data_IF_030490999644
#
_entry.id   IF_030490999644
#
_cell.length_a   1.000
_cell.length_b   1.000
_cell.length_c   1.000
_cell.angle_alpha   90.00
_cell.angle_beta   90.00
_cell.angle_gamma   90.00
#
_symmetry.space_group_name_H-M   'P 1'
#
loop_
_entity.id
_entity.type
_entity.pdbx_description
1 polymer ?
#
# COMPACT_ATOMS: atom_id res chain seq x y z
N UNK A 1 -47.93 1.35 42.38
CA UNK A 1 -46.07 1.52 42.24
C UNK A 1 -45.81 -0.11 42.08
N UNK A 2 -45.29 -0.46 40.90
CA UNK A 2 -44.51 -1.73 40.91
C UNK A 2 -43.31 -1.02 39.70
N UNK A 3 -41.61 -0.89 39.74
CA UNK A 3 -41.02 -0.60 38.81
C UNK A 3 -40.39 -2.38 38.40
N UNK A 4 -40.73 -2.69 37.22
CA UNK A 4 -39.84 -3.58 36.50
C UNK A 4 -38.52 -3.07 35.96
N UNK A 5 -37.52 -3.07 36.45
CA UNK A 5 -36.20 -3.15 36.17
C UNK A 5 -35.56 -3.94 34.99
N UNK A 6 -35.80 -3.22 33.65
CA UNK A 6 -34.87 -4.13 32.70
C UNK A 6 -33.83 -4.05 32.32
N UNK A 7 -32.78 -4.42 32.76
CA UNK A 7 -31.32 -4.76 32.36
C UNK A 7 -31.14 -4.98 30.97
N UNK A 8 -30.92 -3.87 30.34
CA UNK A 8 -30.47 -4.15 28.96
C UNK A 8 -29.15 -5.28 28.94
N UNK A 9 -29.26 -6.07 28.70
CA UNK A 9 -27.93 -7.21 28.69
C UNK A 9 -27.43 -6.12 27.16
N UNK A 10 -26.14 -5.79 27.55
CA UNK A 10 -24.88 -5.60 26.59
C UNK A 10 -24.39 -6.57 26.11
N UNK A 11 -24.46 -6.84 24.70
CA UNK A 11 -23.66 -7.94 24.42
C UNK A 11 -22.32 -8.21 24.95
N UNK A 12 -21.58 -9.43 25.54
CA UNK A 12 -20.12 -9.18 25.27
C UNK A 12 -19.17 -9.19 24.36
N UNK A 13 -18.11 -8.18 24.78
CA UNK A 13 -17.33 -7.85 23.59
C UNK A 13 -16.07 -8.83 23.20
N UNK A 14 -16.55 -10.39 23.33
CA UNK A 14 -15.76 -11.07 23.41
C UNK A 14 -15.57 -11.78 22.25
N UNK A 15 -17.10 -11.99 21.05
CA UNK A 15 -16.87 -12.36 19.52
C UNK A 15 -15.96 -11.69 18.87
N UNK A 16 -15.72 -10.42 18.44
CA UNK A 16 -15.21 -9.99 17.42
C UNK A 16 -13.78 -10.47 17.39
N UNK A 17 -13.47 -11.13 17.67
CA UNK A 17 -11.74 -11.78 17.95
C UNK A 17 -11.28 -12.73 16.61
N UNK A 18 -12.11 -13.56 15.85
CA UNK A 18 -11.97 -14.40 14.50
C UNK A 18 -12.55 -14.42 13.38
N UNK A 19 -13.28 -13.11 13.13
CA UNK A 19 -13.39 -12.93 11.35
C UNK A 19 -12.25 -13.36 10.25
N UNK A 20 -12.18 -14.19 9.72
CA UNK A 20 -11.22 -15.00 8.86
C UNK A 20 -10.66 -13.86 8.06
N UNK A 21 -9.21 -13.90 7.67
CA UNK A 21 -8.48 -12.90 6.61
C UNK A 21 -9.21 -12.60 5.63
N UNK A 22 -9.75 -13.38 5.19
CA UNK A 22 -10.34 -13.56 3.69
C UNK A 22 -11.43 -12.56 3.40
N UNK A 23 -12.55 -12.47 4.68
CA UNK A 23 -13.47 -11.28 4.61
C UNK A 23 -12.61 -9.70 4.99
N UNK A 24 -11.76 -9.64 6.03
CA UNK A 24 -11.34 -8.39 6.38
C UNK A 24 -11.11 -7.33 5.17
N UNK A 25 -10.14 -8.29 3.83
CA UNK A 25 -9.73 -7.28 2.69
C UNK A 25 -10.87 -6.79 1.69
N UNK A 26 -11.73 -8.20 1.69
CA UNK A 26 -12.67 -7.75 0.74
C UNK A 26 -12.28 -8.04 -1.00
N UNK A 27 -12.78 -7.87 -2.18
CA UNK A 27 -12.30 -7.24 -3.59
C UNK A 27 -12.49 -6.31 -3.65
N UNK A 28 -11.19 -5.38 -4.76
CA UNK A 28 -10.47 -4.06 -4.75
C UNK A 28 -12.31 -3.07 -5.04
N UNK A 29 -12.18 -2.11 -4.08
CA UNK A 29 -13.87 -0.97 -4.23
C UNK A 29 -13.00 0.10 -4.94
N UNK A 30 -13.78 0.83 -5.94
CA UNK A 30 -13.64 1.99 -6.05
C UNK A 30 -14.15 2.89 -4.73
N UNK A 31 -12.93 3.65 -4.06
CA UNK A 31 -12.87 4.57 -3.01
C UNK A 31 -13.40 5.78 -3.82
N UNK A 32 -14.33 6.48 -2.22
CA UNK A 32 -15.33 7.87 -2.78
C UNK A 32 -13.65 8.61 -2.62
N UNK A 33 -13.01 8.92 -2.02
CA UNK A 33 -11.91 10.35 -1.78
C UNK A 33 -12.40 10.86 -0.58
N UNK A 34 -13.36 10.06 0.51
CA UNK A 34 -13.78 10.66 1.61
C UNK A 34 -12.74 10.73 2.47
N UNK A 35 -11.68 9.94 2.48
CA UNK A 35 -10.44 9.95 2.93
C UNK A 35 -9.28 10.00 2.47
N UNK A 36 -8.41 11.26 2.05
CA UNK A 36 -7.43 11.52 1.42
C UNK A 36 -6.09 11.28 2.12
N UNK A 37 -4.92 10.46 1.25
CA UNK A 37 -3.82 10.74 1.92
C UNK A 37 -2.87 11.61 2.21
N UNK A 38 -2.06 12.27 3.21
CA UNK A 38 -1.06 13.69 3.60
C UNK A 38 -0.10 12.77 3.35
N UNK A 39 0.97 14.04 3.16
CA UNK A 39 1.79 13.99 2.10
C UNK A 39 3.45 13.87 4.53
N UNK A 40 3.71 12.95 4.41
CA UNK A 40 5.04 12.79 5.74
C UNK A 40 6.09 13.47 5.58
N UNK A 41 6.11 14.28 6.64
CA UNK A 41 7.27 15.71 6.38
C UNK A 41 8.37 14.99 7.62
N UNK A 42 9.17 14.73 7.41
CA UNK A 42 10.52 14.07 8.45
C UNK A 42 10.61 15.89 9.08
N UNK A 43 11.39 15.19 10.10
CA UNK A 43 11.71 16.41 11.17
C UNK A 43 12.77 17.14 10.42
N UNK A 44 13.64 16.62 9.66
CA UNK A 44 14.79 17.33 8.80
C UNK A 44 14.81 17.23 7.86
N UNK A 45 15.41 18.44 6.96
CA UNK A 45 15.38 18.10 4.78
C UNK A 45 16.29 16.92 4.47
N UNK A 46 17.00 16.85 5.69
CA UNK A 46 17.89 15.90 5.13
C UNK A 46 17.74 14.43 6.06
N UNK A 47 16.54 14.12 6.35
CA UNK A 47 16.53 12.62 7.17
C UNK A 47 16.09 12.03 5.90
N UNK A 48 16.74 10.79 5.40
CA UNK A 48 16.39 9.17 5.31
C UNK A 48 15.91 8.49 5.49
N UNK A 49 14.61 7.62 4.49
CA UNK A 49 13.84 6.51 5.59
C UNK A 49 14.65 5.68 6.62
N UNK A 50 15.76 5.30 6.28
CA UNK A 50 16.25 4.09 6.88
C UNK A 50 17.46 4.66 8.33
N UNK A 51 17.61 6.30 8.45
CA UNK A 51 17.76 6.57 9.47
C UNK A 51 16.98 6.75 10.32
N UNK A 52 15.21 7.00 10.07
CA UNK A 52 14.05 7.49 10.96
C UNK A 52 13.62 6.47 10.98
N UNK A 53 13.46 5.32 10.22
CA UNK A 53 12.69 4.19 10.14
C UNK A 53 13.48 3.05 10.22
N UNK A 54 14.32 2.15 11.60
CA UNK A 54 15.01 1.08 12.07
C UNK A 54 13.79 0.05 12.12
N UNK A 55 15.31 -1.21 11.55
CA UNK A 55 14.30 -2.45 11.88
C UNK A 55 14.08 -2.96 13.62
N UNK A 56 12.96 -3.45 13.68
CA UNK A 56 12.61 -3.39 15.10
C UNK A 56 11.62 -4.90 14.64
N UNK A 57 11.79 -5.92 15.89
CA UNK A 57 11.33 -6.99 16.22
C UNK A 57 9.81 -6.89 16.74
N UNK A 58 9.00 -8.17 16.12
CA UNK A 58 7.93 -8.04 16.85
C UNK A 58 7.43 -9.46 16.80
N UNK A 59 6.03 -9.97 17.55
CA UNK A 59 5.81 -11.28 17.90
C UNK A 59 4.68 -11.68 17.09
N UNK A 60 4.65 -12.21 16.08
CA UNK A 60 3.05 -12.77 14.93
C UNK A 60 2.74 -13.96 15.88
N UNK A 61 2.00 -13.96 16.50
CA UNK A 61 1.70 -15.35 17.18
C UNK A 61 2.80 -15.71 18.10
N UNK A 62 3.42 -17.21 17.38
CA UNK A 62 4.69 -17.95 17.60
C UNK A 62 5.60 -17.28 16.80
N UNK A 63 5.56 -16.52 15.76
CA UNK A 63 6.92 -15.93 15.00
C UNK A 63 7.02 -14.59 15.32
N UNK A 64 8.68 -14.77 14.92
CA UNK A 64 9.25 -13.49 14.93
C UNK A 64 9.43 -12.91 13.79
N UNK A 65 8.77 -11.93 13.70
CA UNK A 65 8.99 -10.39 12.06
C UNK A 65 9.82 -9.42 12.45
N UNK A 66 10.20 -8.74 11.57
CA UNK A 66 11.12 -7.56 11.63
C UNK A 66 10.25 -6.68 10.49
N UNK A 67 10.28 -5.26 11.36
CA UNK A 67 9.74 -4.44 10.23
C UNK A 67 10.24 -2.92 10.39
N UNK A 68 10.61 -2.09 9.22
CA UNK A 68 10.81 -0.47 9.47
C UNK A 68 10.39 0.13 9.99
N UNK A 69 10.27 0.41 11.58
CA UNK A 69 9.56 1.72 11.89
C UNK A 69 10.39 2.52 12.49
N UNK A 70 9.02 3.53 12.83
CA UNK A 70 9.56 5.30 13.22
C UNK A 70 10.62 4.84 14.66
N UNK A 71 12.03 5.34 14.67
CA UNK A 71 12.40 5.17 16.28
C UNK A 71 11.99 5.60 17.18
N UNK A 72 11.19 6.52 17.31
CA UNK A 72 10.24 6.99 18.25
C UNK A 72 8.76 6.64 18.15
N UNK A 73 8.15 6.04 17.52
CA UNK A 73 6.97 5.78 17.07
C UNK A 73 6.92 4.37 16.60
N UNK A 74 6.68 3.32 17.11
CA UNK A 74 7.17 2.13 16.66
C UNK A 74 5.70 1.24 16.19
N UNK A 75 4.22 2.25 16.41
CA UNK A 75 3.45 1.82 15.78
C UNK A 75 3.42 2.50 13.89
N UNK A 76 4.39 3.49 13.92
CA UNK A 76 4.23 3.77 12.44
C UNK A 76 5.28 2.92 11.69
N UNK A 77 5.29 2.46 10.28
CA UNK A 77 5.68 1.52 9.37
C UNK A 77 6.05 2.82 8.19
N UNK A 78 7.30 2.32 7.83
CA UNK A 78 7.95 2.58 6.27
C UNK A 78 7.57 1.63 5.39
N UNK A 79 7.09 1.56 4.34
CA UNK A 79 7.46 1.04 3.33
C UNK A 79 7.81 1.47 2.35
N UNK A 80 9.00 0.87 1.43
CA UNK A 80 9.34 1.55 -0.18
C UNK A 80 8.35 1.24 -1.17
N UNK A 81 8.74 1.36 -2.20
CA UNK A 81 7.42 1.26 -3.00
C UNK A 81 8.59 1.59 -4.51
N UNK A 82 8.16 0.89 -6.02
CA UNK A 82 8.51 1.23 -6.83
C UNK A 82 7.69 0.33 -7.99
N UNK A 83 7.66 0.98 -8.82
CA UNK A 83 7.99 0.32 -10.01
C UNK A 83 8.20 0.86 -11.55
N UNK A 84 9.04 -0.45 -12.12
CA UNK A 84 9.47 -0.34 -13.28
C UNK A 84 8.73 -0.67 -14.65
N UNK A 85 9.15 -0.29 -16.24
CA UNK A 85 8.54 -0.90 -16.74
C UNK A 85 9.58 -0.89 -18.17
N UNK A 86 9.96 -2.13 -18.88
CA UNK A 86 11.04 -2.01 -20.11
C UNK A 86 10.18 -1.89 -21.10
N UNK A 87 10.72 -1.24 -22.21
CA UNK A 87 9.85 -0.70 -23.32
C UNK A 87 8.41 0.08 -22.95
N UNK A 88 9.18 0.80 -22.14
CA UNK A 88 7.49 2.16 -22.12
C UNK A 88 7.08 2.63 -22.73
N UNK A 89 6.29 2.81 -23.39
CA UNK A 89 5.68 3.78 -24.54
C UNK A 89 6.10 2.99 -25.72
N UNK A 90 6.57 1.83 -25.55
CA UNK A 90 6.58 1.16 -27.47
C UNK A 90 5.85 -0.31 -27.06
N UNK A 91 5.70 -1.15 -28.11
CA UNK A 91 5.31 -2.46 -28.11
C UNK A 91 6.01 -3.16 -27.11
N UNK A 92 5.83 -4.49 -27.02
CA UNK A 92 5.95 -5.45 -25.13
C UNK A 92 6.66 -4.68 -24.21
N UNK A 93 6.02 -3.52 -24.13
CA UNK A 93 5.66 -3.05 -22.96
C UNK A 93 5.77 -3.50 -21.66
N UNK A 94 6.70 -4.07 -20.60
CA UNK A 94 6.79 -4.90 -19.59
C UNK A 94 6.52 -4.27 -17.89
N UNK A 95 5.95 -4.23 -17.41
CA UNK A 95 5.81 -3.80 -16.18
C UNK A 95 5.93 -4.61 -14.44
N UNK A 96 6.68 -4.09 -13.76
CA UNK A 96 7.22 -5.08 -12.98
C UNK A 96 6.72 -4.00 -11.54
N UNK A 97 6.00 -4.45 -10.29
CA UNK A 97 6.10 -3.65 -9.03
C UNK A 97 7.04 -3.96 -7.88
N UNK A 98 7.34 -3.37 -7.53
CA UNK A 98 8.02 -3.80 -5.91
C UNK A 98 7.52 -3.32 -5.04
N UNK A 99 7.60 -3.75 -3.42
CA UNK A 99 7.90 -3.20 -2.31
C UNK A 99 8.50 -3.83 -1.03
N UNK A 100 9.00 -3.43 -0.13
CA UNK A 100 9.77 -3.06 0.61
C UNK A 100 9.03 -2.81 1.84
N UNK A 101 8.64 -3.88 3.03
CA UNK A 101 8.25 -3.21 4.58
C UNK A 101 9.13 -3.69 5.90
N UNK A 102 10.48 -4.20 5.15
CA UNK A 102 11.05 -4.91 6.75
C UNK A 102 12.35 -4.65 6.39
N UNK A 103 13.58 -5.63 6.90
CA UNK A 103 14.73 -5.61 6.52
C UNK A 103 14.91 -6.91 5.43
N UNK A 104 15.90 -7.11 4.57
CA UNK A 104 16.14 -8.30 4.38
C UNK A 104 17.08 -9.39 5.53
N UNK A 105 16.66 -10.16 5.84
CA UNK A 105 17.02 -11.53 6.81
C UNK A 105 17.60 -12.73 5.99
N UNK A 106 18.98 -13.31 5.82
CA UNK A 106 19.70 -14.26 5.30
C UNK A 106 19.01 -15.09 5.94
N UNK A 107 18.86 -15.55 7.15
CA UNK A 107 18.61 -16.81 8.12
C UNK A 107 17.33 -17.61 7.66
N UNK A 108 16.20 -16.71 7.68
CA UNK A 108 14.87 -17.67 7.68
C UNK A 108 14.10 -17.87 6.53
N UNK A 109 14.79 -17.42 5.22
CA UNK A 109 13.93 -17.64 3.87
C UNK A 109 12.50 -16.06 4.49
N UNK A 110 12.63 -15.22 5.03
CA UNK A 110 11.23 -14.19 5.31
C UNK A 110 12.07 -13.21 4.83
N UNK A 111 11.55 -13.15 3.58
CA UNK A 111 11.92 -11.66 2.95
C UNK A 111 11.01 -10.65 2.81
N UNK A 112 10.77 -9.70 4.04
CA UNK A 112 10.25 -8.67 4.48
C UNK A 112 9.82 -7.56 2.67
N UNK A 113 10.11 -8.31 1.83
CA UNK A 113 9.66 -7.52 0.60
C UNK A 113 8.50 -8.13 -0.34
N UNK A 114 8.57 -7.73 -1.27
CA UNK A 114 7.84 -8.53 -2.50
C UNK A 114 7.94 -8.03 -3.74
N UNK A 115 8.24 -8.41 -5.10
CA UNK A 115 7.98 -7.94 -6.30
C UNK A 115 7.37 -9.05 -7.13
N UNK A 116 6.36 -8.29 -8.26
CA UNK A 116 6.09 -9.05 -9.13
C UNK A 116 5.47 -8.59 -10.44
N UNK A 117 4.99 -9.09 -11.33
CA UNK A 117 4.56 -9.06 -12.81
C UNK A 117 3.25 -7.85 -13.09
N UNK A 118 3.76 -6.49 -13.25
CA UNK A 118 2.15 -6.05 -13.12
C UNK A 118 1.43 -6.72 -14.38
N UNK A 119 0.12 -6.65 -13.81
CA UNK A 119 -0.62 -7.57 -14.45
C UNK A 119 -1.39 -6.64 -15.56
N UNK A 120 -2.20 -7.65 -16.59
CA UNK A 120 -2.76 -6.86 -17.51
C UNK A 120 -4.01 -6.39 -17.76
N UNK A 121 -5.11 -6.42 -16.48
CA UNK A 121 -6.00 -6.33 -16.23
C UNK A 121 -6.34 -5.89 -14.89
N UNK A 122 -6.76 -4.50 -14.62
CA UNK A 122 -7.18 -3.91 -13.86
C UNK A 122 -8.01 -4.23 -12.48
N UNK A 123 -8.08 -3.84 -11.58
CA UNK A 123 -8.39 -4.06 -10.13
C UNK A 123 -10.29 -4.40 -10.58
N UNK A 124 -10.69 -3.76 -11.59
CA UNK A 124 -12.37 -3.92 -11.98
C UNK A 124 -11.89 -5.14 -13.53
N UNK A 125 -11.23 -5.77 -13.47
CA UNK A 125 -11.21 -6.26 -14.76
C UNK A 125 -11.17 -5.78 -15.79
N UNK A 126 -10.69 -4.38 -16.37
CA UNK A 126 -10.35 -4.06 -17.49
C UNK A 126 -9.09 -4.35 -18.02
N UNK A 127 -8.65 -4.69 -19.37
CA UNK A 127 -7.37 -4.34 -19.95
C UNK A 127 -6.49 -3.49 -19.73
N UNK A 128 -5.50 -2.67 -19.83
CA UNK A 128 -4.92 -1.63 -19.82
C UNK A 128 -3.25 -2.15 -20.35
N UNK A 129 -2.67 -0.66 -20.57
CA UNK A 129 -1.27 -0.57 -21.35
C UNK A 129 -0.45 -0.53 -20.26
N UNK A 130 0.69 -1.85 -20.56
CA UNK A 130 1.88 -1.99 -19.45
C UNK A 130 2.88 -0.54 -19.79
N UNK A 131 2.91 0.33 -17.87
CA UNK A 131 3.94 1.16 -18.26
C UNK A 131 3.91 1.38 -16.75
N UNK A 132 5.22 2.53 -17.09
CA UNK A 132 6.26 2.74 -15.42
C UNK A 132 5.10 3.40 -14.05
N UNK A 133 4.58 4.36 -15.05
CA UNK A 133 3.51 5.24 -13.96
C UNK A 133 2.34 4.14 -13.36
N UNK A 134 1.99 3.27 -14.12
CA UNK A 134 1.08 2.15 -13.88
C UNK A 134 1.15 1.25 -12.37
N UNK A 135 2.65 0.71 -12.86
CA UNK A 135 3.83 -0.21 -12.06
C UNK A 135 3.75 0.89 -10.84
N UNK A 136 4.07 1.89 -10.44
CA UNK A 136 4.45 2.63 -9.69
C UNK A 136 2.75 2.53 -8.64
N UNK A 137 2.11 3.16 -9.59
CA UNK A 137 0.67 2.64 -8.30
C UNK A 137 0.51 1.68 -7.86
N UNK A 138 0.44 0.47 -9.14
CA UNK A 138 0.14 -1.10 -8.56
C UNK A 138 0.85 -1.39 -7.36
N UNK A 139 2.07 -0.89 -7.37
CA UNK A 139 3.35 -1.44 -5.98
C UNK A 139 2.46 -0.60 -4.83
N UNK A 140 2.16 0.77 -4.51
CA UNK A 140 1.29 0.71 -3.40
C UNK A 140 0.19 0.25 -3.32
N UNK A 141 -0.74 -0.02 -4.04
CA UNK A 141 -2.27 -0.65 -3.37
C UNK A 141 -1.65 -1.93 -3.60
N UNK A 142 -0.61 -2.84 -3.73
CA UNK A 142 -0.14 -4.23 -3.24
C UNK A 142 0.53 -4.07 -1.65
N UNK A 143 1.29 -2.66 -1.59
CA UNK A 143 1.76 -2.75 -0.34
C UNK A 143 0.77 -2.70 1.05
N UNK A 144 -0.11 -1.73 0.31
CA UNK A 144 -1.23 -1.25 1.36
C UNK A 144 -2.18 -2.93 2.01
N UNK A 145 -2.39 -3.60 0.53
CA UNK A 145 -2.79 -4.50 0.73
C UNK A 145 -2.19 -6.12 1.32
N UNK A 146 -1.23 -5.63 1.33
CA UNK A 146 -0.18 -6.87 1.41
C UNK A 146 -0.57 -7.88 2.81
N UNK A 147 -0.70 -7.27 3.84
CA UNK A 147 -0.98 -8.02 5.40
C UNK A 147 -1.81 -6.99 5.77
N UNK A 148 -2.33 -7.84 7.05
CA UNK A 148 -3.31 -7.02 7.96
C UNK A 148 -2.32 -5.88 8.74
N UNK A 149 -2.00 -4.94 8.81
CA UNK A 149 -1.43 -3.83 9.34
C UNK A 149 -1.94 -3.84 10.30
N UNK A 150 -3.31 -4.04 10.74
CA UNK A 150 -3.60 -3.13 11.78
C UNK A 150 -3.55 -4.54 13.29
N UNK A 151 -3.82 -5.87 12.50
CA UNK A 151 -3.41 -7.15 13.49
C UNK A 151 -1.95 -6.77 14.08
N UNK A 152 -1.22 -6.23 13.19
CA UNK A 152 0.02 -6.09 13.36
C UNK A 152 0.58 -4.36 14.40
N UNK A 153 -0.44 -4.29 15.11
CA UNK A 153 -0.58 -2.83 15.89
C UNK A 153 0.32 -1.61 15.40
N UNK A 154 -0.04 -1.58 13.79
CA UNK A 154 0.01 0.08 13.36
C UNK A 154 -1.04 0.84 13.23
N UNK A 155 -0.61 2.36 13.43
CA UNK A 155 -1.97 3.16 13.19
C UNK A 155 -1.44 4.18 12.39
N UNK A 156 0.06 3.98 12.17
CA UNK A 156 0.24 4.66 10.49
C UNK A 156 0.66 3.75 9.57
N UNK A 157 1.15 4.11 8.35
CA UNK A 157 2.17 3.75 6.87
C UNK A 157 2.52 4.62 6.59
N UNK A 158 4.14 5.03 6.63
CA UNK A 158 4.21 5.73 5.57
C UNK A 158 4.90 5.22 4.67
N UNK A 159 4.71 5.04 3.12
CA UNK A 159 4.74 4.71 1.79
C UNK A 159 5.71 5.88 1.22
N UNK A 160 7.09 5.35 1.10
CA UNK A 160 8.55 6.00 0.73
C UNK A 160 8.13 5.42 -1.04
N UNK A 161 8.43 6.35 -1.86
CA UNK A 161 8.34 6.67 -3.24
C UNK A 161 8.94 7.39 -4.01
N UNK A 162 10.29 7.39 -4.93
CA UNK A 162 10.37 8.40 -5.76
C UNK A 162 9.92 8.75 -7.02
N UNK A 163 8.40 8.33 -6.58
CA UNK A 163 7.73 8.69 -8.09
C UNK A 163 7.07 9.76 -7.56
N UNK A 164 6.91 10.83 -8.65
CA UNK A 164 6.36 12.19 -8.42
C UNK A 164 4.87 11.98 -8.68
N UNK A 165 4.59 11.73 -10.00
CA UNK A 165 3.16 10.79 -10.19
C UNK A 165 2.56 10.10 -9.27
N UNK A 166 2.89 8.65 -8.17
CA UNK A 166 2.13 8.80 -7.38
C UNK A 166 2.43 9.71 -6.16
N UNK A 167 3.37 9.97 -5.66
CA UNK A 167 3.29 11.35 -4.23
C UNK A 167 2.66 12.23 -4.90
N UNK A 168 2.79 13.38 -5.34
CA UNK A 168 2.09 14.54 -5.53
C UNK A 168 0.29 14.16 -6.60
N UNK A 169 0.52 13.39 -6.97
CA UNK A 169 -0.92 12.39 -7.73
C UNK A 169 -1.96 12.73 -6.18
N UNK A 170 -1.51 11.27 -5.31
CA UNK A 170 -2.30 11.28 -4.30
C UNK A 170 -2.20 12.67 -3.40
N UNK A 171 -1.21 13.27 -3.08
CA UNK A 171 -1.07 14.19 -1.76
C UNK A 171 -2.09 15.90 -2.49
N UNK A 172 -2.06 16.22 -3.77
CA UNK A 172 -1.90 16.87 -4.66
C UNK A 172 -2.90 17.25 -5.56
N UNK A 173 -2.76 16.08 -6.46
CA UNK A 173 -3.83 16.33 -7.59
C UNK A 173 -5.26 15.75 -7.24
N UNK A 174 -5.28 14.20 -6.74
CA UNK A 174 -6.28 14.06 -6.54
C UNK A 174 -7.50 14.96 -6.16
N UNK A 175 -7.26 15.57 -5.50
CA UNK A 175 -8.50 16.59 -4.80
C UNK A 175 -8.84 17.19 -6.45
N UNK A 176 -8.44 17.93 -7.01
CA UNK A 176 -8.70 18.43 -8.29
C UNK A 176 -9.51 17.62 -9.12
N UNK A 177 -9.02 16.76 -9.26
CA UNK A 177 -9.13 15.55 -9.92
C UNK A 177 -10.92 14.72 -9.84
N UNK A 178 -10.70 14.50 -7.87
CA UNK A 178 -12.05 14.33 -8.06
C UNK A 178 -13.11 15.37 -7.87
N UNK A 179 -12.50 16.84 -7.63
CA UNK A 179 -13.52 17.29 -8.27
C UNK A 179 -14.17 18.08 -9.49
N UNK A 180 -13.18 17.54 -10.68
CA UNK A 180 -13.30 17.34 -11.94
C UNK A 180 -14.12 16.34 -12.53
N UNK A 181 -14.57 15.19 -11.97
CA UNK A 181 -15.10 14.48 -12.23
C UNK A 181 -13.79 13.62 -13.28
N UNK A 182 -12.40 13.02 -12.41
CA UNK A 182 -11.50 12.65 -13.18
C UNK A 182 -11.22 12.85 -14.76
N UNK A 183 -11.15 14.35 -14.89
CA UNK A 183 -10.54 14.93 -15.63
C UNK A 183 -9.74 15.97 -15.53
N UNK A 184 -8.48 16.29 -16.96
CA UNK A 184 -7.62 17.10 -16.68
C UNK A 184 -8.21 18.18 -17.79
N UNK A 185 -7.47 18.92 -18.30
CA UNK A 185 -7.39 19.75 -19.85
C UNK A 185 -6.89 18.96 -21.25
N UNK A 186 -6.14 17.84 -20.82
CA UNK A 186 -5.96 17.01 -21.54
C UNK A 186 -6.91 16.05 -22.10
N UNK A 187 -7.47 15.55 -21.19
CA UNK A 187 -8.42 14.37 -21.37
C UNK A 187 -9.16 14.02 -20.10
N UNK A 188 -9.18 12.41 -19.83
CA UNK A 188 -9.47 11.35 -18.89
C UNK A 188 -7.98 11.97 -17.87
N UNK A 189 -7.70 11.81 -16.97
CA UNK A 189 -6.91 11.26 -15.56
C UNK A 189 -6.46 9.94 -16.29
N UNK A 190 -5.10 9.36 -16.59
CA UNK A 190 -4.65 8.01 -16.99
C UNK A 190 -4.54 7.47 -15.35
N UNK A 191 -5.06 6.46 -15.84
CA UNK A 191 -4.88 5.10 -14.35
C UNK A 191 -6.06 5.42 -13.27
N UNK A 192 -7.34 5.85 -13.86
CA UNK A 192 -8.42 6.01 -12.76
C UNK A 192 -8.82 4.62 -12.03
N UNK A 193 -8.68 3.73 -12.65
CA UNK A 193 -9.05 2.48 -11.98
C UNK A 193 -8.37 2.42 -11.22
N UNK A 194 -6.77 2.81 -10.64
CA UNK A 194 -5.86 2.35 -9.85
C UNK A 194 -5.76 3.17 -8.72
N UNK A 195 -6.43 4.68 -9.25
CA UNK A 195 -6.30 5.90 -8.60
C UNK A 195 -7.29 5.18 -7.57
N UNK A 196 -8.30 4.97 -8.44
CA UNK A 196 -9.88 4.81 -7.23
C UNK A 196 -9.69 3.46 -6.42
N UNK A 197 -8.96 2.46 -6.61
CA UNK A 197 -8.58 1.38 -5.89
C UNK A 197 -8.06 2.02 -4.98
N UNK A 198 -6.71 3.14 -5.02
CA UNK A 198 -5.56 3.30 -4.04
C UNK A 198 -6.64 4.30 -2.88
N UNK A 199 -7.92 4.51 -3.45
CA UNK A 199 -8.70 5.74 -2.34
C UNK A 199 -9.45 4.59 -1.56
N UNK A 200 -9.94 3.61 -2.21
CA UNK A 200 -10.21 2.57 -1.51
C UNK A 200 -10.07 1.87 -0.53
N UNK A 201 -8.80 1.71 -1.05
CA UNK A 201 -7.86 1.20 0.15
C UNK A 201 -7.03 1.62 1.31
N UNK A 202 -7.23 2.90 1.05
CA UNK A 202 -6.78 4.54 1.78
C UNK A 202 -8.03 4.94 2.88
N UNK A 203 -9.02 4.28 2.37
CA UNK A 203 -10.52 4.58 3.43
C UNK A 203 -11.08 3.09 3.79
N UNK A 204 -10.40 2.13 3.05
CA UNK A 204 -10.71 0.93 4.50
C UNK A 204 -9.43 0.85 5.15
N UNK A 205 -8.70 1.40 5.03
CA UNK A 205 -7.08 1.19 6.49
C UNK A 205 -7.83 2.22 7.85
N UNK A 206 -8.52 3.27 7.00
CA UNK A 206 -8.68 4.22 7.87
C UNK A 206 -10.11 3.88 8.92
N UNK A 207 -10.95 3.23 8.19
CA UNK A 207 -11.95 2.87 9.23
C UNK A 207 -11.16 1.37 10.42
N UNK A 208 -9.88 1.09 10.16
CA UNK A 208 -9.12 0.31 10.18
C UNK A 208 -8.18 1.01 11.44
N UNK A 209 -8.10 2.24 11.67
CA UNK A 209 -7.71 3.27 12.81
C UNK A 209 -5.87 3.36 11.87
N UNK A 210 -5.73 3.23 10.40
CA UNK A 210 -4.11 3.44 10.44
C UNK A 210 -4.43 4.29 9.21
N UNK A 211 -3.64 5.56 9.26
CA UNK A 211 -3.53 6.84 8.63
C UNK A 211 -2.44 6.02 7.63
N UNK A 212 -2.88 6.51 5.96
CA UNK A 212 -1.79 6.59 5.27
C UNK A 212 -1.04 7.36 5.13
N UNK A 213 0.33 7.69 5.13
CA UNK A 213 1.29 9.14 4.37
C UNK A 213 1.96 8.47 3.27
N UNK A 214 2.22 10.06 2.34
CA UNK A 214 3.20 9.51 1.76
C UNK A 214 4.47 10.44 1.62
N UNK A 215 5.59 9.83 1.46
CA UNK A 215 7.11 10.49 1.49
C UNK A 215 7.49 10.13 -0.06
N UNK A 216 7.74 11.45 -0.43
CA UNK A 216 8.43 11.73 -1.81
C UNK A 216 10.03 11.65 -1.50
N UNK A 217 10.99 11.00 -2.12
CA UNK A 217 12.42 10.34 -1.62
C UNK A 217 13.10 10.38 -2.63
N UNK A 218 14.59 10.79 -2.27
CA UNK A 218 15.56 11.07 -3.87
C UNK A 218 15.66 9.38 -4.60
N UNK A 219 15.39 9.16 -5.36
CA UNK A 219 15.79 8.08 -6.50
C UNK A 219 17.02 7.10 -5.97
N UNK A 220 17.93 7.47 -5.34
CA UNK A 220 19.42 6.73 -4.87
C UNK A 220 19.03 6.46 -3.30
N UNK A 221 18.16 6.64 -2.74
CA UNK A 221 17.53 6.13 -1.45
C UNK A 221 16.57 4.89 -1.41
N UNK A 222 16.20 4.70 -3.38
CA UNK A 222 15.37 3.57 -3.17
C UNK A 222 15.70 2.17 -4.21
N UNK A 223 16.78 2.37 -4.27
CA UNK A 223 17.60 1.59 -5.52
C UNK A 223 16.60 0.21 -5.15
N UNK A 224 16.92 -0.31 -3.95
CA UNK A 224 16.77 -2.04 -3.98
C UNK A 224 15.28 -2.16 -4.49
N UNK A 225 14.04 -1.51 -4.42
CA UNK A 225 12.81 -1.47 -4.74
C UNK A 225 12.94 -1.09 -6.57
N UNK A 226 13.80 -0.57 -6.93
CA UNK A 226 14.00 -0.52 -8.46
C UNK A 226 14.21 -1.29 -8.73
N UNK A 227 15.69 -2.10 -8.47
CA UNK A 227 16.41 -2.90 -8.55
C UNK A 227 15.43 -4.38 -8.67
N UNK A 228 14.50 -4.38 -7.81
CA UNK A 228 13.38 -5.37 -7.65
C UNK A 228 11.69 -5.28 -8.56
N UNK A 229 11.68 -4.24 -8.77
CA UNK A 229 10.72 -3.56 -9.70
C UNK A 229 11.20 -4.16 -11.20
N UNK A 230 12.17 -4.10 -11.19
CA UNK A 230 13.00 -4.15 -12.92
C UNK A 230 13.24 -5.84 -12.99
N UNK A 231 13.88 -6.58 -12.05
CA UNK A 231 13.61 -7.53 -11.95
C UNK A 231 12.27 -8.42 -12.43
N UNK A 232 11.20 -8.38 -11.97
CA UNK A 232 9.90 -8.01 -12.15
C UNK A 232 9.31 -8.33 -13.48
N UNK A 233 9.92 -7.46 -14.06
CA UNK A 233 9.26 -7.26 -16.01
C UNK A 233 9.75 -8.40 -16.52
N UNK A 234 10.78 -9.11 -15.73
CA UNK A 234 11.05 -10.56 -16.85
C UNK A 234 10.13 -12.00 -15.99
N UNK A 235 9.36 -11.48 -14.92
CA UNK A 235 8.99 -12.32 -14.69
C UNK A 235 7.77 -13.12 -15.93
N UNK A 236 7.28 -14.37 -16.09
CA UNK A 236 6.01 -14.28 -16.44
C UNK A 236 4.73 -14.02 -16.49
N UNK A 237 4.28 -13.65 -17.82
CA UNK A 237 3.00 -12.83 -17.81
C UNK A 237 1.74 -13.21 -16.79
N UNK A 238 1.03 -12.01 -16.02
CA UNK A 238 0.11 -12.19 -15.34
C UNK A 238 -1.08 -11.47 -15.69
N UNK A 239 -2.13 -11.83 -15.96
CA UNK A 239 -3.52 -11.47 -16.79
C UNK A 239 -4.57 -11.10 -15.94
N UNK A 240 -4.48 -11.11 -15.08
CA UNK A 240 -5.84 -11.31 -14.19
C UNK A 240 -5.09 -10.21 -12.62
N UNK A 241 -5.69 -9.21 -12.96
CA UNK A 241 -5.18 -8.64 -11.11
C UNK A 241 -5.41 -9.55 -10.04
N UNK A 242 -4.39 -9.49 -9.09
CA UNK A 242 -4.18 -10.73 -8.15
C UNK A 242 -3.80 -9.77 -6.73
N UNK A 243 -4.39 -9.79 -5.39
CA UNK A 243 -4.17 -9.74 -4.24
C UNK A 243 -2.97 -10.59 -3.78
N UNK A 244 -1.97 -9.79 -3.71
CA UNK A 244 -0.57 -10.45 -3.32
C UNK A 244 -0.68 -10.85 -1.86
N UNK A 245 -1.68 -11.12 -1.39
CA UNK A 245 -1.69 -11.41 0.19
C UNK A 245 -0.39 -12.21 0.91
N UNK A 246 -0.21 -11.73 1.28
CA UNK A 246 0.77 -13.07 2.59
C UNK A 246 -0.40 -13.11 4.01
N UNK A 247 -0.31 -14.33 4.19
CA UNK A 247 -1.04 -15.33 4.96
C UNK A 247 -0.42 -15.74 5.80
N UNK A 248 0.79 -15.70 5.96
CA UNK A 248 1.96 -16.61 6.92
C UNK A 248 1.88 -14.88 8.03
N UNK A 249 1.10 -15.85 9.45
CA UNK A 249 0.90 -15.26 10.80
C UNK A 249 2.21 -15.44 11.80
#
# INVERSE_FOLDING_TARGET
MSRRDSRRHRPDAEDDYYRPDTEFRGRPVAGTGAVLPTKFWPQRADDEPMTIFQPRQFCLGSNYVFRHTQIHMSNQLLILTDGSCSNNGIPDARGGCSFIYGPQLESDGNYARKHFRLENKGPFGEPYPQTSNRAELRAVIAALRYRNWARENFNSIVVATDSEYVSDGVTKWIRRWLHNGWRTRSGPVENIDLWQCLLGDVERLWDSAIQVLFWRIPRNLNQDADGLARTATHLPEQHDFVDHVDYSF
#
